data_IF_234847618847
#
_entry.id   IF_234847618847
#
_cell.length_a   1.000
_cell.length_b   1.000
_cell.length_c   1.000
_cell.angle_alpha   90.00
_cell.angle_beta   90.00
_cell.angle_gamma   90.00
#
_symmetry.space_group_name_H-M   'P 1'
#
loop_
_entity.id
_entity.type
_entity.pdbx_description
1 polymer ?
#
# COMPACT_ATOMS: atom_id res chain seq x y z
N UNK A 1 32.66 -40.72 9.26
CA UNK A 1 32.73 -39.23 9.80
C UNK A 1 32.97 -38.22 8.51
N UNK A 2 34.18 -38.06 7.43
CA UNK A 2 34.19 -37.48 6.36
C UNK A 2 32.94 -37.09 5.71
N UNK A 3 31.86 -38.31 5.02
CA UNK A 3 30.70 -37.91 4.51
C UNK A 3 29.96 -37.37 5.13
N UNK A 4 29.87 -37.38 6.49
CA UNK A 4 28.29 -37.10 7.30
C UNK A 4 29.04 -35.49 7.80
N UNK A 5 30.26 -35.65 7.47
CA UNK A 5 30.67 -33.45 7.79
C UNK A 5 30.07 -32.75 6.43
N UNK A 6 30.22 -33.51 5.09
CA UNK A 6 30.08 -33.12 4.05
C UNK A 6 27.95 -32.04 4.09
N UNK A 7 27.82 -33.76 4.19
CA UNK A 7 25.98 -33.66 4.68
C UNK A 7 25.72 -32.42 5.35
N UNK A 8 26.32 -32.32 6.93
CA UNK A 8 25.51 -31.43 7.60
C UNK A 8 26.32 -29.94 7.22
N UNK A 9 27.07 -29.89 6.60
CA UNK A 9 27.39 -28.80 5.42
C UNK A 9 26.83 -28.15 4.44
N UNK A 10 26.19 -29.15 4.02
CA UNK A 10 25.34 -29.16 2.68
C UNK A 10 23.74 -28.66 3.43
N UNK A 11 23.44 -29.09 4.33
CA UNK A 11 22.05 -28.81 5.11
C UNK A 11 22.12 -27.58 5.65
N UNK A 12 23.40 -26.78 6.12
CA UNK A 12 23.18 -25.68 6.83
C UNK A 12 23.34 -24.25 5.49
N UNK A 13 24.05 -25.11 4.42
CA UNK A 13 23.60 -23.61 3.51
C UNK A 13 22.21 -23.57 2.75
N UNK A 14 21.50 -24.56 2.91
CA UNK A 14 20.09 -24.23 2.55
C UNK A 14 19.29 -23.75 3.38
N UNK A 15 19.69 -22.97 4.28
CA UNK A 15 18.89 -22.11 5.33
C UNK A 15 19.32 -20.12 5.09
N UNK A 16 19.74 -20.07 3.78
CA UNK A 16 19.95 -18.63 3.73
C UNK A 16 18.69 -18.28 2.44
N UNK A 17 17.46 -18.93 2.51
CA UNK A 17 16.15 -18.24 2.29
C UNK A 17 16.10 -17.10 2.53
N UNK A 18 16.36 -15.79 2.04
CA UNK A 18 16.42 -14.69 2.12
C UNK A 18 14.84 -14.02 1.83
N UNK A 19 14.14 -14.43 2.77
CA UNK A 19 12.55 -13.92 2.95
C UNK A 19 12.39 -12.72 2.77
N UNK A 20 11.87 -12.34 1.34
CA UNK A 20 11.72 -11.06 0.94
C UNK A 20 10.08 -11.03 1.15
N UNK A 21 9.68 -9.50 1.41
CA UNK A 21 8.54 -9.67 1.92
C UNK A 21 7.50 -9.72 0.93
N UNK A 22 7.99 -8.41 0.28
CA UNK A 22 7.31 -7.86 -1.15
C UNK A 22 7.34 -8.91 -2.70
N UNK A 23 6.04 -8.77 -3.32
CA UNK A 23 6.62 -9.54 -5.07
C UNK A 23 5.65 -8.81 -5.18
N UNK A 24 6.65 -7.62 -5.90
CA UNK A 24 5.85 -6.60 -6.89
C UNK A 24 6.12 -6.80 -8.39
N UNK A 25 4.62 -6.33 -8.64
CA UNK A 25 4.97 -6.34 -10.47
C UNK A 25 5.35 -5.01 -10.68
N UNK A 26 6.31 -4.62 -11.50
CA UNK A 26 6.61 -3.14 -12.10
C UNK A 26 5.48 -3.08 -13.26
N UNK A 27 5.07 -2.10 -13.95
CA UNK A 27 4.87 -1.54 -15.39
C UNK A 27 4.72 -0.35 -15.62
N UNK A 28 5.56 0.21 -16.51
CA UNK A 28 5.84 1.48 -16.53
C UNK A 28 4.75 1.79 -18.08
N UNK A 29 4.59 3.01 -18.07
CA UNK A 29 3.89 3.40 -19.50
C UNK A 29 4.58 5.19 -19.71
N UNK A 30 4.54 4.50 -20.96
CA UNK A 30 5.59 5.66 -21.54
C UNK A 30 5.12 6.29 -23.18
N UNK A 31 4.03 5.94 -23.17
CA UNK A 31 3.35 5.78 -24.84
C UNK A 31 2.88 7.60 -24.91
N UNK A 32 2.88 8.37 -23.73
CA UNK A 32 2.97 9.76 -24.36
C UNK A 32 3.82 10.46 -24.61
N UNK A 33 5.21 9.75 -24.77
CA UNK A 33 6.62 10.12 -24.52
C UNK A 33 7.26 10.33 -26.59
N UNK A 34 6.70 11.29 -27.37
CA UNK A 34 7.81 11.04 -28.29
C UNK A 34 9.45 10.67 -27.77
N UNK A 35 9.83 10.14 -29.23
CA UNK A 35 11.16 10.12 -29.69
C UNK A 35 12.05 9.18 -28.77
N UNK A 36 11.53 9.14 -27.49
CA UNK A 36 12.27 8.65 -26.28
C UNK A 36 13.19 7.26 -26.48
N UNK A 37 14.13 6.90 -25.68
CA UNK A 37 14.85 5.55 -26.26
C UNK A 37 13.94 5.11 -24.93
N UNK A 38 13.03 3.51 -25.82
CA UNK A 38 12.55 2.82 -25.25
C UNK A 38 13.17 1.53 -23.69
N UNK A 39 14.24 1.59 -24.46
CA UNK A 39 15.35 0.90 -23.09
C UNK A 39 15.60 1.32 -22.19
N UNK A 40 15.75 2.63 -22.17
CA UNK A 40 15.85 3.57 -20.81
C UNK A 40 14.58 2.80 -19.48
N UNK A 41 13.40 2.47 -20.30
CA UNK A 41 11.93 2.89 -19.29
C UNK A 41 11.77 0.93 -19.36
N UNK A 42 12.33 -0.04 -19.63
CA UNK A 42 12.68 -1.33 -19.83
C UNK A 42 13.81 -1.61 -18.50
N UNK A 43 15.04 -1.28 -19.15
CA UNK A 43 15.92 -0.80 -17.38
C UNK A 43 15.64 -0.16 -16.00
N UNK A 44 15.05 0.71 -16.16
CA UNK A 44 14.13 1.71 -15.05
C UNK A 44 13.26 0.55 -13.99
N UNK A 45 12.11 0.22 -15.22
CA UNK A 45 11.14 -0.98 -14.72
C UNK A 45 12.15 -2.45 -13.84
N UNK A 46 13.20 -3.16 -14.72
CA UNK A 46 13.77 -4.18 -14.02
C UNK A 46 14.43 -3.55 -12.43
N UNK A 47 14.65 -2.70 -12.64
CA UNK A 47 15.86 -1.77 -11.78
C UNK A 47 14.75 -1.07 -10.10
N UNK A 48 13.41 -0.98 -10.24
CA UNK A 48 12.41 -0.55 -9.40
C UNK A 48 12.61 -2.02 -9.21
N UNK A 49 11.97 -3.14 -9.72
CA UNK A 49 11.31 -4.24 -9.47
C UNK A 49 12.40 -5.01 -8.92
N UNK A 50 13.37 -5.00 -9.00
CA UNK A 50 14.45 -5.53 -8.53
C UNK A 50 14.70 -4.49 -7.27
N UNK A 51 14.58 -3.87 -7.04
CA UNK A 51 14.63 -2.69 -5.73
C UNK A 51 13.84 -3.43 -4.61
N UNK A 52 12.50 -3.42 -4.91
CA UNK A 52 11.16 -3.49 -4.45
C UNK A 52 11.28 -5.10 -4.03
N UNK A 53 11.70 -5.90 -4.68
CA UNK A 53 11.71 -7.15 -4.50
C UNK A 53 12.80 -8.09 -3.68
N UNK A 54 13.95 -7.58 -3.66
CA UNK A 54 15.18 -8.00 -3.49
C UNK A 54 16.03 -7.32 -1.93
N UNK A 55 15.08 -6.07 -1.86
CA UNK A 55 15.84 -5.83 -0.15
C UNK A 55 15.40 -6.14 0.30
N UNK A 56 15.85 -6.80 2.13
CA UNK A 56 14.98 -6.95 3.11
C UNK A 56 14.77 -5.36 3.84
N UNK A 57 12.99 -5.32 4.05
CA UNK A 57 12.35 -4.21 4.48
C UNK A 57 12.21 -4.77 5.97
N UNK A 58 11.90 -5.62 6.58
CA UNK A 58 11.99 -6.01 8.03
C UNK A 58 13.18 -7.31 8.89
N UNK A 59 13.01 -7.70 9.53
CA UNK A 59 14.02 -8.63 10.50
C UNK A 59 12.34 -9.76 10.32
N UNK A 60 11.49 -9.75 9.78
CA UNK A 60 10.80 -11.35 10.27
C UNK A 60 10.96 -12.27 8.99
N UNK A 61 10.72 -13.03 9.06
CA UNK A 61 10.80 -14.07 7.31
C UNK A 61 9.13 -14.53 7.00
N UNK A 62 8.87 -14.38 5.99
CA UNK A 62 7.82 -14.54 5.10
C UNK A 62 8.46 -16.06 4.33
N UNK A 63 7.22 -17.23 4.16
CA UNK A 63 7.79 -18.12 3.18
C UNK A 63 7.07 -17.62 1.79
N UNK A 64 7.43 -18.42 0.79
CA UNK A 64 7.34 -17.95 -0.86
C UNK A 64 5.31 -17.32 -1.23
N UNK A 65 4.59 -17.90 -0.31
CA UNK A 65 3.21 -18.06 -0.18
C UNK A 65 2.57 -17.05 1.00
N UNK A 66 3.58 -16.24 1.92
CA UNK A 66 3.58 -15.43 2.37
C UNK A 66 3.63 -13.86 2.37
N UNK A 67 4.72 -13.62 1.23
CA UNK A 67 5.01 -12.31 0.16
C UNK A 67 3.68 -11.37 -0.11
N UNK A 68 4.12 -10.10 -0.20
CA UNK A 68 2.87 -9.72 -0.07
C UNK A 68 2.91 -9.21 -1.70
N UNK A 69 1.57 -9.86 -2.41
CA UNK A 69 1.60 -9.50 -3.66
C UNK A 69 1.09 -7.71 -4.15
N UNK A 70 2.10 -7.15 -4.66
CA UNK A 70 1.24 -5.85 -4.88
C UNK A 70 1.98 -5.33 -7.06
N UNK A 71 0.96 -4.48 -6.86
CA UNK A 71 1.72 -3.97 -8.31
C UNK A 71 1.69 -2.23 -8.69
N UNK A 72 2.10 -1.90 -9.13
CA UNK A 72 3.02 -0.84 -9.50
C UNK A 72 3.21 -0.18 -10.96
N UNK A 73 2.02 0.69 -11.32
CA UNK A 73 1.60 1.23 -12.68
C UNK A 73 2.73 2.42 -12.47
N UNK A 74 3.33 3.07 -12.78
CA UNK A 74 4.19 4.51 -13.23
C UNK A 74 4.13 5.00 -14.82
N UNK A 75 3.09 5.83 -14.83
CA UNK A 75 2.56 6.88 -15.94
C UNK A 75 3.62 8.35 -16.41
N UNK A 76 4.44 7.81 -16.97
CA UNK A 76 5.40 9.02 -17.64
C UNK A 76 4.12 10.19 -18.40
N UNK A 77 4.89 11.45 -17.86
CA UNK A 77 3.71 12.28 -18.18
C UNK A 77 5.13 13.40 -19.00
N UNK A 78 6.07 13.77 -18.29
CA UNK A 78 7.30 14.00 -18.90
C UNK A 78 8.62 13.73 -18.67
N UNK A 79 8.96 13.53 -19.46
CA UNK A 79 10.44 13.35 -19.75
C UNK A 79 11.78 14.24 -20.53
N UNK A 80 12.45 14.97 -19.54
CA UNK A 80 13.28 15.58 -20.01
C UNK A 80 14.64 16.16 -19.30
N UNK A 81 15.77 15.65 -19.46
CA UNK A 81 17.12 15.89 -19.47
C UNK A 81 17.66 15.06 -17.50
N UNK A 82 16.88 13.85 -18.16
CA UNK A 82 16.81 12.52 -17.30
C UNK A 82 15.82 13.13 -16.00
N UNK A 83 14.91 13.97 -15.96
CA UNK A 83 13.74 14.27 -15.06
C UNK A 83 12.56 13.43 -14.84
N UNK A 84 12.10 12.73 -15.21
CA UNK A 84 11.06 12.20 -15.11
C UNK A 84 9.64 12.86 -14.37
N UNK A 85 8.44 13.26 -14.95
CA UNK A 85 7.57 13.37 -13.87
C UNK A 85 6.70 12.34 -14.29
N UNK A 86 6.00 11.90 -13.13
CA UNK A 86 4.98 10.56 -13.46
C UNK A 86 3.72 10.35 -12.31
N UNK A 87 3.02 10.04 -12.73
CA UNK A 87 2.03 9.24 -11.80
C UNK A 87 2.15 7.66 -11.76
N UNK A 88 1.77 7.80 -10.46
CA UNK A 88 2.19 5.90 -9.96
C UNK A 88 0.73 5.62 -9.36
N UNK A 89 0.18 4.22 -9.95
CA UNK A 89 -0.69 3.96 -9.17
C UNK A 89 -0.01 2.18 -8.45
N UNK A 90 -0.50 2.23 -7.29
CA UNK A 90 0.32 1.07 -6.52
C UNK A 90 -0.69 0.52 -6.00
N UNK A 91 -1.44 -1.26 -6.01
CA UNK A 91 -2.26 -1.69 -5.77
C UNK A 91 -1.51 -2.79 -5.02
N UNK A 92 -1.98 -3.16 -3.50
CA UNK A 92 -1.54 -4.41 -2.70
C UNK A 92 -3.07 -5.23 -1.98
N UNK A 93 -2.85 -6.88 -1.99
CA UNK A 93 -3.53 -7.69 -1.71
C UNK A 93 -2.99 -8.18 -1.14
N UNK A 94 -3.46 -9.25 0.01
CA UNK A 94 -3.34 -10.82 1.05
C UNK A 94 -4.85 -11.14 0.31
N UNK A 95 -4.43 -13.02 0.61
CA UNK A 95 -5.05 -14.00 0.61
C UNK A 95 -6.38 -13.60 1.90
N UNK A 96 -7.64 -13.83 1.76
CA UNK A 96 -8.10 -14.16 2.65
C UNK A 96 -8.30 -15.26 3.19
N UNK A 97 -8.14 -15.80 4.31
CA UNK A 97 -8.39 -17.01 5.25
C UNK A 97 -9.04 -18.21 4.49
N UNK A 98 -8.91 -19.19 4.30
CA UNK A 98 -10.05 -20.79 4.01
C UNK A 98 -10.71 -20.27 2.61
N UNK A 99 -10.50 -19.58 1.74
CA UNK A 99 -10.67 -18.82 0.65
C UNK A 99 -9.96 -18.82 -0.28
N UNK A 100 -10.03 -18.56 -1.63
CA UNK A 100 -9.30 -18.50 -3.16
C UNK A 100 -9.36 -16.84 -3.28
N UNK A 101 -10.23 -16.17 -2.55
CA UNK A 101 -10.69 -14.52 -2.55
C UNK A 101 -9.12 -13.71 -2.44
N UNK A 102 -8.55 -13.15 -2.95
CA UNK A 102 -7.79 -11.33 -2.69
C UNK A 102 -8.48 -10.64 -2.17
N UNK A 103 -8.23 -10.38 -0.85
CA UNK A 103 -8.26 -8.49 -0.65
C UNK A 103 -7.60 -7.56 -0.79
N UNK A 104 -8.08 -6.47 -1.58
CA UNK A 104 -7.27 -5.09 -1.44
C UNK A 104 -7.40 -4.70 -0.56
N UNK A 105 -5.68 -4.35 0.24
CA UNK A 105 -5.48 -3.61 1.17
C UNK A 105 -4.97 -1.97 0.67
N UNK A 106 -4.74 -2.01 -0.42
CA UNK A 106 -4.50 -0.83 -0.64
C UNK A 106 -4.64 -0.30 -2.46
N UNK A 107 -5.06 1.06 -2.51
CA UNK A 107 -4.99 1.68 -4.04
C UNK A 107 -4.70 3.07 -3.91
N UNK A 108 -3.66 3.01 -4.47
CA UNK A 108 -3.19 4.14 -3.92
C UNK A 108 -2.81 4.99 -5.68
N UNK A 109 -2.86 6.25 -5.71
CA UNK A 109 -2.19 6.85 -6.59
C UNK A 109 -1.35 8.30 -6.20
N UNK A 110 -0.32 8.01 -6.49
CA UNK A 110 0.61 9.19 -6.05
C UNK A 110 1.06 9.80 -7.89
N UNK A 111 0.26 11.28 -8.01
CA UNK A 111 0.13 12.46 -8.70
C UNK A 111 1.65 13.16 -8.57
N UNK A 112 2.64 12.70 -7.68
CA UNK A 112 4.02 13.47 -7.75
C UNK A 112 4.98 12.51 -7.68
N UNK A 113 5.16 11.51 -8.63
CA UNK A 113 5.48 10.33 -8.45
C UNK A 113 7.22 11.04 -9.75
N UNK A 114 7.71 11.48 -9.13
CA UNK A 114 8.85 12.77 -9.79
C UNK A 114 10.06 12.53 -9.53
N UNK A 115 11.01 12.12 -10.22
CA UNK A 115 12.36 11.78 -10.16
C UNK A 115 13.32 12.28 -11.17
N UNK A 116 15.13 12.17 -10.93
CA UNK A 116 15.59 12.19 -11.40
C UNK A 116 16.60 10.76 -11.80
N UNK A 117 16.41 10.15 -12.87
CA UNK A 117 17.14 8.77 -12.92
C UNK A 117 17.90 8.62 -14.23
N UNK A 118 19.45 8.28 -14.59
CA UNK A 118 19.78 8.25 -15.86
C UNK A 118 20.00 6.59 -15.84
N UNK A 119 19.94 6.20 -17.11
CA UNK A 119 20.10 4.55 -17.03
C UNK A 119 21.07 3.84 -17.10
N UNK A 120 21.12 2.67 -16.47
CA UNK A 120 21.76 1.97 -15.62
C UNK A 120 22.38 2.89 -14.22
N UNK A 121 21.73 3.52 -13.12
CA UNK A 121 22.06 3.94 -11.96
C UNK A 121 21.89 3.19 -11.18
N UNK A 122 22.57 3.06 -9.88
CA UNK A 122 22.28 1.50 -9.24
C UNK A 122 21.10 2.38 -7.95
N UNK A 123 20.00 1.36 -8.09
CA UNK A 123 19.03 1.83 -6.68
C UNK A 123 19.63 1.14 -5.88
N UNK A 124 20.57 2.30 -4.35
CA UNK A 124 20.69 1.68 -3.48
C UNK A 124 19.80 2.28 -2.24
N UNK A 125 19.37 1.25 -1.08
CA UNK A 125 18.44 2.06 -0.14
C UNK A 125 20.04 1.92 1.28
N UNK A 126 19.42 2.95 1.88
CA UNK A 126 20.55 2.63 3.53
C UNK A 126 19.45 3.47 3.68
N UNK A 127 18.93 3.17 5.45
CA UNK A 127 18.01 3.59 6.07
C UNK A 127 18.44 4.96 6.62
N UNK A 128 17.91 6.46 6.89
CA UNK A 128 18.22 7.28 7.22
C UNK A 128 18.73 7.87 6.60
N UNK A 129 19.25 7.61 5.41
CA UNK A 129 19.89 8.43 4.34
C UNK A 129 19.48 8.78 2.90
N UNK A 130 19.21 10.37 2.81
CA UNK A 130 18.83 10.17 1.36
C UNK A 130 20.15 10.64 0.12
N UNK A 131 19.13 9.21 -0.79
CA UNK A 131 20.11 8.88 -1.86
C UNK A 131 19.23 9.53 -3.21
N UNK A 132 18.60 9.52 -3.14
CA UNK A 132 17.78 9.67 -4.38
C UNK A 132 16.25 10.12 -3.80
N UNK A 133 15.57 10.74 -4.60
CA UNK A 133 13.93 10.87 -4.75
C UNK A 133 13.24 9.54 -4.82
N UNK A 134 13.95 8.61 -5.95
CA UNK A 134 12.94 7.69 -6.47
C UNK A 134 13.17 6.29 -5.40
N UNK A 135 14.78 6.31 -4.87
CA UNK A 135 15.05 5.36 -3.73
C UNK A 135 14.27 5.70 -2.65
N UNK A 136 14.06 6.99 -1.67
CA UNK A 136 13.24 7.22 -1.22
C UNK A 136 11.70 6.66 -1.08
N UNK A 137 11.25 7.38 -2.69
CA UNK A 137 9.63 6.81 -2.74
C UNK A 137 9.47 5.73 -2.42
N UNK A 138 10.38 4.76 -3.49
CA UNK A 138 10.29 3.28 -3.53
C UNK A 138 10.04 2.64 -1.95
N UNK A 139 11.20 2.84 -1.55
CA UNK A 139 11.03 2.62 0.33
C UNK A 139 10.14 3.07 0.67
N UNK A 140 9.69 4.04 1.17
CA UNK A 140 8.26 4.61 1.68
C UNK A 140 6.87 3.77 1.13
N UNK A 141 6.75 3.48 0.32
CA UNK A 141 5.80 2.08 -0.50
C UNK A 141 6.26 0.75 -0.01
N UNK A 142 7.38 0.59 0.24
CA UNK A 142 7.60 -0.84 0.70
C UNK A 142 7.33 -0.74 2.05
N UNK A 143 7.54 0.30 2.71
CA UNK A 143 7.29 -0.05 4.74
C UNK A 143 5.49 0.78 4.59
N UNK A 144 4.80 1.03 4.05
CA UNK A 144 3.43 1.91 3.23
C UNK A 144 2.79 -0.23 2.77
N UNK A 145 3.02 -0.41 2.09
CA UNK A 145 2.35 -1.79 1.67
C UNK A 145 2.42 -2.44 3.50
N UNK A 146 3.66 -3.00 3.56
CA UNK A 146 3.77 -3.96 5.16
C UNK A 146 3.38 -3.05 6.23
N UNK A 147 3.44 -1.73 5.96
CA UNK A 147 2.60 -1.28 7.46
C UNK A 147 0.77 -1.84 7.16
N UNK A 148 0.32 -2.21 6.18
CA UNK A 148 -1.02 -1.96 5.77
C UNK A 148 -1.62 -3.80 6.22
N UNK A 149 -0.37 -4.11 5.59
CA UNK A 149 -0.56 -5.66 5.76
C UNK A 149 -0.18 -6.15 7.48
N UNK A 150 0.70 -5.46 7.73
CA UNK A 150 0.23 -5.96 9.43
C UNK A 150 -0.71 -5.75 10.27
N UNK A 151 -0.92 -3.86 9.93
CA UNK A 151 -2.34 -3.73 10.47
C UNK A 151 -3.58 -4.57 10.03
N UNK A 152 -3.31 -5.67 9.42
CA UNK A 152 -4.78 -6.44 8.65
C UNK A 152 -4.45 -7.99 9.12
N UNK A 153 -3.96 -7.68 10.21
CA UNK A 153 -3.31 -9.60 10.87
C UNK A 153 -3.45 -8.63 12.37
N UNK A 154 -2.91 -7.65 12.75
CA UNK A 154 -2.56 -7.24 14.14
C UNK A 154 -3.06 -6.13 14.66
N UNK A 155 -3.90 -5.75 15.31
CA UNK A 155 -4.15 -4.03 15.68
C UNK A 155 -2.74 -3.28 16.10
N UNK A 156 -2.55 -1.93 15.34
CA UNK A 156 -1.70 -1.33 15.37
C UNK A 156 -0.73 -1.79 15.08
N UNK A 157 -0.52 -3.42 14.20
CA UNK A 157 1.00 -3.72 14.16
C UNK A 157 1.96 -3.31 12.50
N UNK A 158 0.93 -2.54 12.01
CA UNK A 158 1.37 -1.28 11.07
C UNK A 158 2.51 -0.30 11.66
N UNK A 159 2.54 -0.11 12.92
CA UNK A 159 3.13 1.38 13.31
C UNK A 159 4.30 1.37 13.38
N UNK A 160 5.40 0.13 13.49
CA UNK A 160 6.48 0.51 13.09
C UNK A 160 7.04 1.01 12.19
N UNK A 161 6.23 0.58 10.68
CA UNK A 161 6.48 0.43 9.16
C UNK A 161 5.87 1.96 8.87
N UNK A 162 4.73 2.63 9.28
CA UNK A 162 4.60 3.71 9.18
C UNK A 162 5.41 4.71 9.97
N UNK A 163 6.26 4.58 10.91
CA UNK A 163 7.51 5.43 11.32
C UNK A 163 8.66 5.26 10.76
N UNK A 164 9.38 4.27 10.01
CA UNK A 164 9.63 4.43 8.96
C UNK A 164 9.50 4.98 7.89
N UNK A 165 7.90 5.22 7.43
CA UNK A 165 7.69 5.97 6.25
C UNK A 165 7.90 7.54 6.89
N UNK A 166 7.32 7.86 8.07
CA UNK A 166 7.80 8.77 8.83
C UNK A 166 8.75 9.88 8.75
N UNK A 167 9.88 8.96 9.35
CA UNK A 167 11.56 9.28 8.99
C UNK A 167 11.99 9.55 7.59
N UNK A 168 11.32 8.37 6.33
CA UNK A 168 11.68 8.83 5.09
C UNK A 168 11.29 10.37 4.91
N UNK A 169 10.04 10.67 5.10
CA UNK A 169 9.42 12.34 4.68
C UNK A 169 10.21 13.12 5.53
N UNK A 170 10.38 12.76 7.14
CA UNK A 170 11.17 13.64 7.88
C UNK A 170 12.85 14.57 6.82
N UNK A 171 13.41 12.57 6.31
CA UNK A 171 14.26 12.98 5.79
C UNK A 171 14.78 14.04 4.30
N UNK A 172 13.52 13.27 3.66
CA UNK A 172 13.16 14.42 2.34
C UNK A 172 12.72 15.49 2.07
N UNK A 173 11.84 16.24 3.23
CA UNK A 173 11.90 17.38 3.54
C UNK A 173 13.35 17.90 3.92
N UNK A 174 14.20 17.77 4.43
CA UNK A 174 15.30 18.26 4.81
C UNK A 174 16.36 18.17 3.92
N UNK A 175 16.06 17.13 2.82
CA UNK A 175 17.29 17.60 1.50
C UNK A 175 17.10 18.00 0.39
N UNK A 176 18.52 18.01 0.04
CA UNK A 176 18.89 19.21 -1.49
C UNK A 176 18.00 18.27 -2.72
N UNK A 177 16.98 18.62 -3.13
CA UNK A 177 16.34 18.35 -4.51
C UNK A 177 15.70 19.33 -5.31
N UNK A 178 15.28 19.09 -6.41
CA UNK A 178 14.38 19.92 -7.41
C UNK A 178 13.62 20.02 -6.51
N UNK A 179 12.75 20.89 -7.10
CA UNK A 179 11.41 21.68 -6.50
C UNK A 179 10.21 20.60 -7.00
N UNK A 180 10.34 19.78 -8.45
CA UNK A 180 9.36 19.08 -9.04
C UNK A 180 9.19 17.65 -7.80
N UNK A 181 10.13 17.29 -7.58
CA UNK A 181 10.91 15.79 -6.50
C UNK A 181 10.36 16.24 -5.07
N UNK A 182 10.50 17.57 -4.44
CA UNK A 182 10.04 18.33 -2.78
C UNK A 182 8.48 17.70 -2.89
N UNK A 183 7.55 17.94 -4.14
CA UNK A 183 6.28 17.57 -4.22
C UNK A 183 5.77 16.14 -3.22
N UNK A 184 4.84 16.18 -2.81
CA UNK A 184 4.53 15.37 -2.11
C UNK A 184 4.79 14.88 -0.47
N UNK A 185 5.90 15.59 -0.52
CA UNK A 185 6.74 15.17 0.88
C UNK A 185 6.55 16.36 2.00
N UNK A 186 5.85 17.74 1.56
CA UNK A 186 5.92 18.94 2.26
C UNK A 186 4.20 18.69 3.00
N UNK A 187 4.17 19.29 3.91
CA UNK A 187 2.83 19.16 4.77
C UNK A 187 1.93 20.66 3.83
N UNK A 188 2.01 21.26 3.24
CA UNK A 188 1.48 22.19 2.83
C UNK A 188 1.12 21.95 1.36
N UNK A 189 1.42 21.14 0.79
CA UNK A 189 1.63 20.65 -0.99
C UNK A 189 -0.36 20.62 -0.96
N UNK A 190 -0.18 19.45 -0.26
CA UNK A 190 -1.76 18.73 -0.13
C UNK A 190 -1.62 18.55 0.87
N UNK A 191 -3.42 18.06 0.68
CA UNK A 191 -3.73 17.11 2.31
C UNK A 191 -3.93 15.96 1.47
N UNK A 192 -3.85 15.47 0.04
CA UNK A 192 -3.36 14.00 -0.65
C UNK A 192 -2.13 13.85 -1.09
N UNK A 193 -1.27 13.86 0.25
CA UNK A 193 0.57 13.32 -0.37
C UNK A 193 0.60 12.48 0.57
N UNK A 194 2.26 11.96 0.16
CA UNK A 194 2.62 11.03 1.08
C UNK A 194 2.88 11.71 2.56
N UNK A 195 3.30 12.77 2.81
CA UNK A 195 2.96 13.56 4.14
C UNK A 195 1.35 12.88 4.95
N UNK A 196 0.86 13.61 4.11
CA UNK A 196 -0.56 13.75 4.49
C UNK A 196 -1.02 12.38 5.02
N UNK A 197 -0.92 11.32 4.25
CA UNK A 197 -1.36 9.83 4.32
C UNK A 197 -0.90 9.22 6.07
N UNK A 198 0.34 9.38 5.70
CA UNK A 198 1.52 9.11 7.15
C UNK A 198 1.05 9.44 8.34
N UNK A 199 0.94 10.99 8.42
CA UNK A 199 1.12 11.94 9.37
C UNK A 199 -0.85 11.20 10.28
N UNK A 200 -1.44 10.83 9.24
CA UNK A 200 -2.99 10.23 9.39
C UNK A 200 -2.86 8.86 10.01
N UNK A 201 -1.99 8.08 9.61
CA UNK A 201 -1.57 6.64 9.93
C UNK A 201 -1.85 6.72 11.57
N UNK A 202 -0.04 7.84 11.38
CA UNK A 202 0.38 7.85 13.27
C UNK A 202 -0.79 8.79 14.27
N UNK A 203 -1.44 9.37 13.72
CA UNK A 203 -2.63 10.36 14.48
C UNK A 203 -3.66 9.40 15.65
N UNK A 204 -3.04 9.91 16.85
CA UNK A 204 -3.86 9.01 17.85
C UNK A 204 -5.26 9.03 17.45
N UNK A 205 -5.94 9.82 17.01
CA UNK A 205 -7.43 9.85 15.60
C UNK A 205 -7.95 9.04 15.48
N UNK A 206 -6.89 8.59 14.37
CA UNK A 206 -7.12 7.54 13.32
C UNK A 206 -6.73 6.00 14.21
N UNK A 207 -6.49 5.78 15.58
CA UNK A 207 -6.06 4.15 16.15
C UNK A 207 -7.58 3.43 16.27
N UNK A 208 -8.87 3.77 16.31
CA UNK A 208 -10.04 3.82 16.13
C UNK A 208 -9.90 3.25 14.91
N UNK A 209 -9.74 3.77 13.54
CA UNK A 209 -9.84 3.27 12.10
C UNK A 209 -8.47 2.69 11.64
N UNK A 210 -7.56 2.14 12.71
CA UNK A 210 -6.91 1.50 12.71
C UNK A 210 -7.24 0.17 12.89
N UNK A 211 -7.51 -0.16 13.99
CA UNK A 211 -8.32 -0.88 14.61
C UNK A 211 -9.77 -2.12 14.22
N UNK A 212 -10.14 -1.14 13.30
CA UNK A 212 -11.45 -1.45 12.94
C UNK A 212 -10.92 -2.03 11.45
N UNK A 213 -9.59 -1.35 10.92
CA UNK A 213 -8.87 -2.44 9.63
C UNK A 213 -8.56 -3.60 10.32
N UNK A 214 -7.95 -3.64 11.54
CA UNK A 214 -7.67 -5.13 11.68
C UNK A 214 -9.13 -6.03 11.78
N UNK A 215 -10.30 -5.53 12.74
CA UNK A 215 -11.20 -5.84 12.55
C UNK A 215 -11.98 -6.47 10.96
N UNK A 216 -11.91 -5.56 10.37
CA UNK A 216 -12.69 -5.91 9.16
C UNK A 216 -11.86 -7.03 8.45
N UNK A 217 -10.55 -7.17 8.30
CA UNK A 217 -10.03 -8.18 7.36
C UNK A 217 -9.41 -9.58 8.51
N UNK A 218 -9.51 -9.50 9.55
CA UNK A 218 -9.20 -10.76 10.63
C UNK A 218 -9.93 -11.04 11.14
N UNK A 219 -11.19 -10.48 11.71
CA UNK A 219 -12.35 -10.80 12.44
C UNK A 219 -13.71 -10.72 11.81
N UNK A 220 -13.21 -10.65 10.25
CA UNK A 220 -14.31 -10.16 9.78
C UNK A 220 -14.86 -11.15 8.55
N UNK A 221 -13.22 -10.73 7.49
CA UNK A 221 -13.20 -11.45 5.92
C UNK A 221 -12.64 -12.85 6.48
N UNK A 222 -11.45 -12.95 7.34
CA UNK A 222 -10.95 -14.17 7.60
C UNK A 222 -12.21 -15.57 8.17
N UNK A 223 -13.20 -14.21 9.17
CA UNK A 223 -14.03 -16.17 9.29
C UNK A 223 -15.17 -16.00 8.55
N UNK A 224 -15.47 -14.98 7.44
CA UNK A 224 -16.80 -15.37 6.35
C UNK A 224 -16.30 -16.91 5.84
N UNK A 225 -15.64 -17.36 5.60
CA UNK A 225 -14.67 -19.31 5.33
C UNK A 225 -16.20 -20.11 6.10
N UNK A 226 -16.03 -19.90 7.15
CA UNK A 226 -16.78 -20.35 8.68
C UNK A 226 -18.00 -20.37 8.49
N UNK A 227 -17.94 -18.61 8.55
CA UNK A 227 -19.78 -18.18 9.02
C UNK A 227 -19.63 -16.76 8.18
N UNK A 228 -20.43 -16.45 7.20
CA UNK A 228 -20.81 -15.34 6.38
C UNK A 228 -21.23 -14.24 7.06
N UNK A 229 -22.27 -14.68 7.70
CA UNK A 229 -23.32 -13.96 8.16
C UNK A 229 -22.81 -13.13 9.58
N UNK A 230 -22.02 -14.06 10.57
CA UNK A 230 -20.97 -13.62 11.57
C UNK A 230 -19.93 -12.15 11.13
N UNK A 231 -19.01 -12.80 9.79
CA UNK A 231 -17.99 -12.02 9.02
C UNK A 231 -18.62 -10.91 9.03
N UNK A 232 -20.44 -10.61 8.03
CA UNK A 232 -20.60 -9.47 7.50
C UNK A 232 -21.07 -8.68 8.54
N UNK A 233 -21.64 -9.32 9.64
CA UNK A 233 -21.79 -8.74 10.69
C UNK A 233 -20.92 -8.07 11.82
N UNK A 234 -19.66 -8.09 11.98
CA UNK A 234 -18.82 -7.71 12.36
C UNK A 234 -18.18 -6.75 11.75
N UNK A 235 -18.32 -6.53 10.13
CA UNK A 235 -17.79 -5.46 9.52
C UNK A 235 -18.88 -4.23 9.88
N UNK A 236 -20.25 -4.34 9.79
CA UNK A 236 -21.22 -3.70 9.86
C UNK A 236 -20.85 -2.90 10.90
N UNK A 237 -20.90 -4.15 12.25
CA UNK A 237 -20.98 -3.34 13.44
C UNK A 237 -19.40 -2.24 13.56
N UNK A 238 -18.60 -2.30 13.07
CA UNK A 238 -17.24 -1.68 12.57
C UNK A 238 -17.22 -0.59 11.98
N UNK A 239 -18.19 -0.75 10.68
CA UNK A 239 -18.33 0.33 9.70
C UNK A 239 -18.22 1.53 10.15
N UNK A 240 -19.24 2.14 11.36
CA UNK A 240 -19.66 3.31 11.74
C UNK A 240 -17.85 4.41 12.18
N UNK A 241 -17.33 3.45 12.81
CA UNK A 241 -16.06 4.44 13.23
C UNK A 241 -15.16 5.34 11.78
N UNK A 242 -15.44 4.51 10.69
CA UNK A 242 -15.37 5.80 9.42
C UNK A 242 -15.88 7.09 9.05
N UNK A 243 -17.18 6.79 9.60
CA UNK A 243 -17.78 8.11 10.02
C UNK A 243 -17.26 8.61 10.95
N UNK A 244 -17.13 8.41 12.39
CA UNK A 244 -16.66 9.10 13.28
C UNK A 244 -15.19 9.48 12.75
N UNK A 245 -14.53 9.21 12.00
CA UNK A 245 -13.07 9.36 11.86
C UNK A 245 -13.10 10.60 10.79
N UNK A 246 -14.25 10.73 10.00
CA UNK A 246 -14.12 11.49 8.24
C UNK A 246 -15.10 12.62 9.25
N UNK A 247 -15.91 12.63 9.98
CA UNK A 247 -16.15 13.56 11.33
C UNK A 247 -15.40 14.33 11.85
N UNK A 248 -14.65 13.93 12.54
CA UNK A 248 -13.60 14.56 13.40
C UNK A 248 -12.39 15.53 12.57
N UNK A 249 -12.12 14.75 11.24
CA UNK A 249 -11.22 15.42 10.74
C UNK A 249 -11.63 15.56 9.14
N UNK A 250 -12.79 16.23 8.58
CA UNK A 250 -12.88 16.20 7.12
C UNK A 250 -12.05 16.05 6.21
N UNK A 251 -12.23 15.56 4.56
CA UNK A 251 -11.67 14.98 3.48
C UNK A 251 -9.88 14.52 4.20
N UNK A 252 -10.00 14.05 5.13
CA UNK A 252 -8.61 12.82 5.57
C UNK A 252 -8.93 11.91 3.98
N UNK A 253 -7.27 11.84 4.16
CA UNK A 253 -6.66 11.35 2.73
C UNK A 253 -6.82 9.41 3.55
N UNK A 254 -6.69 9.24 4.64
CA UNK A 254 -6.63 7.89 5.08
C UNK A 254 -7.93 7.42 4.58
N UNK A 255 -9.21 8.17 5.45
CA UNK A 255 -10.52 7.36 4.33
C UNK A 255 -10.96 7.32 2.74
N UNK A 256 -10.03 8.16 2.03
CA UNK A 256 -10.40 8.35 0.97
C UNK A 256 -9.65 7.13 0.40
N UNK A 257 -8.15 6.67 0.92
CA UNK A 257 -7.47 5.42 0.41
C UNK A 257 -8.15 4.16 0.71
N UNK A 258 -8.80 4.21 1.98
CA UNK A 258 -9.88 3.03 2.22
C UNK A 258 -10.75 2.43 1.44
N UNK A 259 -11.38 4.05 0.97
CA UNK A 259 -12.64 3.68 -0.49
C UNK A 259 -12.46 3.06 -1.47
N UNK A 260 -11.13 3.69 -1.65
CA UNK A 260 -10.75 3.53 -3.16
C UNK A 260 -10.03 1.77 -3.26
N UNK A 261 -9.81 0.98 -2.13
CA UNK A 261 -9.46 -0.38 -2.16
C UNK A 261 -10.77 -0.94 -1.57
N UNK A 262 -11.83 -0.48 -0.93
CA UNK A 262 -12.93 -1.16 -0.40
C UNK A 262 -14.46 -1.02 -0.95
N UNK A 263 -14.41 0.29 -1.88
CA UNK A 263 -15.63 0.22 -2.09
C UNK A 263 -16.62 -0.62 -3.00
N UNK A 264 -16.14 -1.34 -3.56
CA UNK A 264 -16.87 -2.77 -4.64
C UNK A 264 -16.65 -3.45 -3.49
N UNK A 265 -15.86 -4.17 -2.95
CA UNK A 265 -15.35 -5.20 -2.02
C UNK A 265 -17.01 -5.05 -0.99
N UNK A 266 -17.18 -4.13 -0.27
CA UNK A 266 -18.16 -3.45 0.62
C UNK A 266 -19.40 -3.75 -0.03
N UNK A 267 -19.80 -3.88 -1.31
CA UNK A 267 -21.26 -3.66 -2.08
C UNK A 267 -21.10 -5.51 -2.54
N UNK A 268 -19.92 -6.05 -2.59
CA UNK A 268 -20.12 -7.37 -2.67
C UNK A 268 -20.52 -8.41 -1.51
N UNK A 269 -20.02 -7.34 -0.05
CA UNK A 269 -20.38 -8.14 1.15
C UNK A 269 -22.13 -8.25 1.30
N UNK A 270 -22.49 -6.78 1.46
CA UNK A 270 -23.57 -6.36 2.01
C UNK A 270 -24.89 -6.46 0.84
N UNK A 271 -24.49 -6.73 -0.64
CA UNK A 271 -25.51 -6.57 -1.58
C UNK A 271 -26.23 -7.98 -1.13
N UNK A 272 -26.11 -9.12 -0.35
CA UNK A 272 -26.39 -10.56 0.02
C UNK A 272 -27.00 -9.84 1.77
N UNK A 273 -26.72 -8.98 1.95
CA UNK A 273 -27.17 -8.71 3.46
C UNK A 273 -28.89 -9.00 3.82
N UNK A 274 -29.11 -8.66 4.95
CA UNK A 274 -30.93 -8.54 5.47
C UNK A 274 -30.70 -6.86 4.58
N UNK A 275 -31.96 -6.68 4.51
CA UNK A 275 -32.50 -5.04 4.11
C UNK A 275 -32.18 -3.82 5.18
N UNK A 276 -31.98 -4.07 6.45
CA UNK A 276 -31.36 -3.44 6.96
C UNK A 276 -30.19 -3.46 7.10
N UNK A 277 -29.07 -4.39 7.00
CA UNK A 277 -27.66 -4.15 6.91
C UNK A 277 -27.29 -3.32 5.28
N UNK A 278 -28.10 -4.04 4.32
CA UNK A 278 -27.96 -2.99 3.05
C UNK A 278 -28.28 -1.20 3.09
N UNK A 279 -29.67 -1.01 4.11
CA UNK A 279 -29.95 0.36 4.28
C UNK A 279 -28.75 1.04 5.09
N UNK A 280 -28.68 0.36 6.18
CA UNK A 280 -27.51 1.10 7.55
C UNK A 280 -25.73 1.42 6.82
N UNK A 281 -25.33 0.67 5.77
CA UNK A 281 -24.23 0.42 5.09
C UNK A 281 -24.60 1.39 4.19
N UNK A 282 -25.44 1.60 3.29
CA UNK A 282 -26.10 2.51 2.22
C UNK A 282 -25.42 3.52 2.78
N UNK A 283 -26.65 4.04 3.68
CA UNK A 283 -26.33 5.27 4.31
C UNK A 283 -25.25 5.97 4.98
N UNK A 284 -24.57 4.38 5.14
CA UNK A 284 -23.80 5.17 5.98
C UNK A 284 -21.74 5.35 4.90
N UNK A 285 -22.34 5.09 3.99
CA UNK A 285 -21.31 4.92 2.44
C UNK A 285 -21.58 6.37 1.66
N UNK A 286 -22.91 6.81 1.69
CA UNK A 286 -23.34 7.99 1.06
C UNK A 286 -23.42 9.08 1.70
N UNK A 287 -23.17 9.41 3.21
CA UNK A 287 -22.92 10.49 4.69
C UNK A 287 -21.19 10.39 4.37
N UNK A 288 -20.47 9.61 3.69
CA UNK A 288 -19.24 10.20 3.92
C UNK A 288 -18.14 9.77 2.47
N UNK A 289 -19.17 9.44 1.33
CA UNK A 289 -18.93 9.60 0.46
C UNK A 289 -19.50 9.20 -0.99
N UNK A 290 -20.38 10.41 -0.98
CA UNK A 290 -21.52 10.15 -2.14
C UNK A 290 -21.03 10.66 -3.41
N UNK A 291 -19.60 10.58 -3.73
CA UNK A 291 -19.26 11.08 -4.85
C UNK A 291 -19.03 9.44 -5.63
N UNK A 292 -19.51 8.26 -4.94
CA UNK A 292 -19.50 6.46 -5.20
C UNK A 292 -20.96 6.33 -5.60
N UNK A 293 -22.03 7.30 -5.59
CA UNK A 293 -23.58 7.09 -5.58
C UNK A 293 -23.72 5.67 -6.40
N UNK A 294 -23.39 6.01 -7.80
CA UNK A 294 -23.42 4.34 -8.36
C UNK A 294 -22.80 3.06 -8.48
N UNK A 295 -21.90 2.87 -7.38
CA UNK A 295 -20.86 1.79 -6.72
C UNK A 295 -21.52 1.55 -5.55
N UNK A 296 -22.50 2.41 -4.81
CA UNK A 296 -23.33 2.08 -3.73
C UNK A 296 -24.70 1.58 -3.84
N UNK A 297 -25.20 2.31 -5.01
CA UNK A 297 -26.22 1.62 -5.51
C UNK A 297 -26.54 0.13 -5.87
N UNK A 298 -25.65 -0.72 -6.31
CA UNK A 298 -25.83 -2.23 -6.38
C UNK A 298 -25.96 -2.56 -5.19
N UNK A 299 -25.77 -1.47 -3.68
CA UNK A 299 -25.75 -2.52 -2.39
C UNK A 299 -27.55 -3.17 -2.27
N UNK A 300 -28.23 -2.14 -2.79
CA UNK A 300 -29.90 -2.22 -3.10
C UNK A 300 -30.51 -3.38 -3.83
N UNK A 301 -29.53 -3.47 -5.15
CA UNK A 301 -29.88 -4.31 -6.28
C UNK A 301 -29.33 -5.88 -6.25
#
# INVERSE_FOLDING_TARGET
MRKLFYIACMLCVASIASAQEINCTVTINSDQIEGSNKQVYETLKTSIQEYMNSNRWTNMSYAEQEKIECSMLIVVKEAADNMYKCEMTLQSRRPVWGTTYTTPLLNFVDRNFNFTYQEFDRLDWQQNTFTTNLTAMLAYYCYLIIGHDQDSFQRLGGTPFFQACEEIVNTCQSASMESSEQKGWLAFDSNRNRYALINNLLDEAFKKYRNFYYEYHRLGLDEMSGNVTNGRARIAQGLPVLKEAYRSRPATYVIGTFLDAKADELVDIFHKGTDKEKKEVYDLLMDIDATRQTTYDRINN
#
